data_IF_513811092338
#
_entry.id   IF_513811092338
#
_cell.length_a   1.000
_cell.length_b   1.000
_cell.length_c   1.000
_cell.angle_alpha   90.00
_cell.angle_beta   90.00
_cell.angle_gamma   90.00
#
_symmetry.space_group_name_H-M   'P 1'
#
loop_
_entity.id
_entity.type
_entity.pdbx_description
1 polymer ?
#
# COMPACT_ATOMS: atom_id res chain seq x y z
N UNK A 1 8.47 18.03 -1.67
CA UNK A 1 9.13 17.52 -0.65
C UNK A 1 8.71 16.97 0.31
N UNK A 2 8.65 17.71 1.28
CA UNK A 2 8.00 16.56 3.16
C UNK A 2 6.97 15.77 3.18
N UNK A 3 5.73 16.47 1.86
CA UNK A 3 4.75 16.10 2.39
C UNK A 3 4.66 14.21 1.58
N UNK A 4 6.32 13.68 0.63
CA UNK A 4 5.77 13.28 -0.22
C UNK A 4 6.73 12.44 0.66
N UNK A 5 7.78 12.59 1.12
CA UNK A 5 8.44 11.74 2.00
C UNK A 5 6.80 11.08 3.45
N UNK A 6 6.45 11.73 3.94
CA UNK A 6 5.59 11.73 5.02
C UNK A 6 4.20 10.60 3.96
N UNK A 7 3.61 10.87 3.01
CA UNK A 7 2.77 10.16 2.55
C UNK A 7 3.98 8.66 2.20
N UNK A 8 4.54 8.58 1.57
CA UNK A 8 5.60 7.51 1.47
C UNK A 8 5.66 7.17 2.82
N UNK A 9 6.40 7.34 3.75
CA UNK A 9 6.22 6.73 4.96
C UNK A 9 4.99 6.11 5.29
N UNK A 10 4.07 6.85 5.55
CA UNK A 10 2.91 5.82 6.04
C UNK A 10 2.70 5.00 5.00
N UNK A 11 2.52 4.65 3.68
CA UNK A 11 2.71 4.29 2.81
C UNK A 11 3.37 2.67 3.20
N UNK A 12 4.77 2.70 3.03
CA UNK A 12 5.58 1.86 3.66
C UNK A 12 5.22 1.35 5.07
N UNK A 13 5.49 2.04 6.22
CA UNK A 13 5.29 1.82 7.45
C UNK A 13 3.52 0.43 7.53
N UNK A 14 2.55 1.25 6.92
CA UNK A 14 0.77 0.58 6.72
C UNK A 14 1.23 -0.90 6.01
N UNK A 15 2.02 -1.04 5.02
CA UNK A 15 2.29 -1.87 3.81
C UNK A 15 3.33 -3.29 5.47
N UNK A 16 3.97 -2.71 5.96
CA UNK A 16 5.10 -3.76 6.84
C UNK A 16 3.74 -4.20 8.15
N UNK A 17 3.11 -2.86 8.55
CA UNK A 17 1.39 -3.87 9.22
C UNK A 17 0.72 -4.66 8.66
N UNK A 18 0.72 -4.72 7.23
CA UNK A 18 -0.22 -5.12 6.91
C UNK A 18 0.10 -7.04 6.58
N UNK A 19 1.59 -6.71 6.28
CA UNK A 19 2.54 -7.92 6.08
C UNK A 19 2.75 -8.37 7.15
N UNK A 20 2.79 -8.08 8.41
CA UNK A 20 2.88 -8.95 9.67
C UNK A 20 1.46 -9.74 9.86
N UNK A 21 0.25 -9.35 9.19
CA UNK A 21 -0.99 -10.42 9.48
C UNK A 21 -0.94 -11.52 8.02
N UNK A 22 -0.08 -10.87 7.14
CA UNK A 22 -0.87 -11.88 6.04
C UNK A 22 0.84 -12.99 6.14
N UNK A 23 1.86 -12.76 6.25
CA UNK A 23 3.14 -13.40 5.91
C UNK A 23 3.14 -14.67 6.52
N UNK A 24 2.08 -15.47 7.53
CA UNK A 24 2.23 -16.29 7.94
C UNK A 24 1.40 -17.27 7.38
N UNK A 25 0.09 -17.17 7.48
CA UNK A 25 -1.02 -17.91 6.56
C UNK A 25 -1.79 -17.41 5.22
N UNK A 26 -1.01 -17.26 4.83
CA UNK A 26 -1.34 -17.07 3.01
C UNK A 26 -1.96 -18.50 2.53
N UNK A 27 -3.55 -18.32 2.30
CA UNK A 27 -4.44 -19.37 2.26
C UNK A 27 -5.31 -19.75 3.28
N UNK A 28 -4.69 -20.54 4.67
CA UNK A 28 -4.67 -21.48 5.39
C UNK A 28 -5.92 -20.47 6.81
N UNK A 29 -5.64 -19.57 6.57
CA UNK A 29 -6.89 -18.74 7.84
C UNK A 29 -7.14 -17.04 7.35
N UNK A 30 -8.83 -16.51 7.76
CA UNK A 30 -9.03 -15.50 7.17
C UNK A 30 -8.14 -14.60 7.78
N UNK A 31 -7.60 -13.79 7.59
CA UNK A 31 -6.86 -12.66 8.01
C UNK A 31 -7.96 -11.88 8.49
N UNK A 32 -8.49 -10.97 9.73
CA UNK A 32 -10.00 -10.05 9.99
C UNK A 32 -9.17 -9.11 11.23
N UNK A 33 -8.07 -9.21 11.52
CA UNK A 33 -7.74 -8.46 12.67
C UNK A 33 -6.85 -7.08 12.14
N UNK A 34 -6.01 -6.74 13.29
CA UNK A 34 -5.42 -5.37 12.69
C UNK A 34 -5.28 -4.67 11.87
N UNK A 35 -5.08 -3.94 10.84
CA UNK A 35 -5.53 -3.20 9.76
C UNK A 35 -6.62 -3.93 8.76
N UNK A 36 -6.49 -5.60 8.72
CA UNK A 36 -7.99 -6.07 8.20
C UNK A 36 -9.14 -5.68 8.96
N UNK A 37 -9.83 -5.41 9.97
CA UNK A 37 -10.38 -4.96 10.23
C UNK A 37 -11.01 -3.42 10.20
N UNK A 38 -10.35 -2.75 10.00
CA UNK A 38 -9.99 -1.33 9.17
C UNK A 38 -11.26 -1.09 8.07
N UNK A 39 -10.28 -1.98 7.01
CA UNK A 39 -10.90 -2.07 5.59
C UNK A 39 -10.36 -3.54 5.21
N UNK A 40 -11.26 -4.49 4.12
CA UNK A 40 -10.97 -5.26 3.07
C UNK A 40 -9.43 -5.17 3.37
N UNK A 41 -9.34 -4.09 1.83
CA UNK A 41 -7.58 -3.81 1.22
C UNK A 41 -6.92 -2.98 2.07
N UNK A 42 -6.57 -3.27 3.26
CA UNK A 42 -5.80 -2.27 3.79
C UNK A 42 -4.33 -2.09 3.07
N UNK A 43 -3.74 -2.99 2.90
CA UNK A 43 -2.36 -3.18 2.02
C UNK A 43 -2.27 -2.28 0.77
N UNK A 44 -3.70 -2.55 -0.02
CA UNK A 44 -3.83 -1.84 -1.29
C UNK A 44 -4.31 0.04 -1.47
N UNK A 45 -4.50 0.16 0.12
CA UNK A 45 -4.79 1.31 0.53
C UNK A 45 -3.78 2.11 0.97
N UNK A 46 -2.85 1.66 1.81
CA UNK A 46 -1.67 2.06 1.78
C UNK A 46 -0.28 2.22 0.49
N UNK A 47 -0.53 1.24 -0.15
CA UNK A 47 0.17 1.13 -1.34
C UNK A 47 0.16 2.62 -2.41
N UNK A 48 -1.56 2.87 -2.33
CA UNK A 48 -2.17 4.12 -3.14
C UNK A 48 -1.63 5.07 -2.11
N UNK A 49 -1.54 5.26 -0.51
CA UNK A 49 -1.04 6.51 -0.15
C UNK A 49 0.57 6.48 -0.38
N UNK A 50 1.24 5.35 -0.42
CA UNK A 50 2.49 5.50 -0.95
C UNK A 50 2.60 5.73 -2.19
N UNK A 51 2.14 5.35 -3.08
CA UNK A 51 2.44 5.62 -4.48
C UNK A 51 1.47 7.25 -4.62
N UNK A 52 0.96 8.03 -4.21
CA UNK A 52 1.01 9.26 -4.03
C UNK A 52 1.66 9.74 -3.97
N UNK A 53 2.49 9.52 -2.43
CA UNK A 53 3.87 10.40 -1.95
C UNK A 53 4.71 10.11 -2.50
N UNK A 54 5.14 9.26 -3.70
CA UNK A 54 5.96 8.81 -4.46
C UNK A 54 6.28 9.99 -5.76
N UNK A 55 4.64 10.18 -6.11
CA UNK A 55 4.42 10.86 -7.12
C UNK A 55 4.23 12.66 -6.75
N UNK A 56 3.69 12.77 -5.91
CA UNK A 56 4.16 14.14 -4.87
C UNK A 56 5.44 14.76 -5.37
N UNK A 57 6.41 13.72 -4.92
CA UNK A 57 7.84 14.05 -5.01
C UNK A 57 8.83 15.06 -6.38
N UNK A 58 7.75 14.12 -7.72
CA UNK A 58 7.63 15.18 -9.08
C UNK A 58 7.49 16.90 -9.01
N UNK A 59 6.60 17.12 -7.56
CA UNK A 59 6.57 18.65 -7.58
C UNK A 59 5.61 18.99 -8.11
N UNK A 60 4.29 18.10 -8.96
CA UNK A 60 3.57 18.25 -9.94
C UNK A 60 2.05 17.79 -9.60
N UNK A 61 1.31 18.60 -9.61
CA UNK A 61 0.06 17.97 -9.33
C UNK A 61 -0.53 16.79 -10.84
N UNK A 62 -0.11 16.91 -11.94
CA UNK A 62 -0.32 15.66 -13.20
C UNK A 62 -0.11 14.51 -12.44
N UNK A 63 1.33 13.88 -12.13
CA UNK A 63 1.77 13.11 -12.09
C UNK A 63 0.47 12.29 -10.75
N UNK A 64 0.55 12.65 -9.85
CA UNK A 64 -0.37 12.77 -8.78
C UNK A 64 -1.68 12.40 -9.28
N UNK A 65 -2.56 13.54 -9.76
CA UNK A 65 -3.73 12.79 -10.87
C UNK A 65 -3.40 11.47 -11.45
N UNK A 66 -2.62 11.17 -12.21
CA UNK A 66 -2.51 10.41 -13.33
C UNK A 66 -2.11 8.91 -12.59
N UNK A 67 -1.32 9.00 -11.26
CA UNK A 67 -1.48 8.03 -10.39
C UNK A 67 -2.60 7.19 -9.44
N UNK A 68 -3.23 8.42 -9.47
CA UNK A 68 -4.52 7.75 -9.31
C UNK A 68 -5.62 7.45 -9.69
N UNK A 69 -5.72 7.86 -11.25
CA UNK A 69 -6.41 7.62 -11.75
C UNK A 69 -6.16 6.25 -12.13
N UNK A 70 -4.80 5.71 -12.51
CA UNK A 70 -3.88 4.42 -13.25
C UNK A 70 -4.48 3.75 -11.74
N UNK A 71 -4.69 3.93 -10.77
CA UNK A 71 -4.51 3.21 -9.49
C UNK A 71 -5.83 2.41 -9.64
N UNK A 72 -7.12 3.35 -9.37
CA UNK A 72 -8.38 3.60 -9.62
C UNK A 72 -8.68 2.65 -10.42
N UNK A 73 -8.27 2.74 -11.86
CA UNK A 73 -8.52 1.58 -13.40
C UNK A 73 -8.05 0.51 -12.60
N UNK A 74 -7.02 -0.02 -12.32
CA UNK A 74 -5.73 -1.20 -11.99
C UNK A 74 -6.58 -2.28 -11.02
N UNK A 75 -6.52 -1.29 -9.51
CA UNK A 75 -6.44 -2.35 -8.33
C UNK A 75 -7.91 -2.58 -8.37
N UNK A 76 -8.97 -2.33 -8.53
CA UNK A 76 -10.20 -2.62 -8.60
C UNK A 76 -10.35 -4.18 -9.22
N UNK A 77 -9.92 -4.52 -10.74
CA UNK A 77 -9.73 -5.83 -10.91
C UNK A 77 -8.72 -6.87 -10.16
N UNK A 78 -7.84 -6.24 -9.90
CA UNK A 78 -6.66 -7.39 -8.81
C UNK A 78 -7.49 -7.85 -7.53
N UNK A 79 -8.16 -6.52 -7.05
CA UNK A 79 -8.56 -6.74 -5.70
C UNK A 79 -10.22 -8.12 -5.71
N UNK A 80 -11.31 -7.61 -6.89
CA UNK A 80 -12.10 -8.63 -7.04
C UNK A 80 -11.20 -9.88 -7.41
N UNK A 81 -10.64 -10.34 -8.03
CA UNK A 81 -10.09 -11.41 -8.64
C UNK A 81 -9.74 -11.93 -7.20
N UNK A 82 -8.82 -11.20 -5.77
CA UNK A 82 -8.37 -11.38 -4.42
C UNK A 82 -9.79 -12.35 -3.76
N UNK A 83 -10.77 -11.33 -4.26
CA UNK A 83 -12.07 -11.33 -3.41
C UNK A 83 -12.68 -13.15 -3.51
N UNK A 84 -12.54 -12.74 -5.21
CA UNK A 84 -13.28 -14.49 -5.16
C UNK A 84 -12.34 -15.47 -5.33
N UNK A 85 -11.29 -15.76 -5.02
CA UNK A 85 -10.27 -16.27 -4.45
C UNK A 85 -10.36 -16.89 -3.26
N UNK A 86 -10.75 -15.52 -1.91
CA UNK A 86 -11.26 -15.74 -0.60
C UNK A 86 -12.29 -16.02 -0.65
N UNK A 87 -13.45 -15.84 -1.26
CA UNK A 87 -14.71 -16.38 -1.54
C UNK A 87 -14.62 -18.12 -1.81
N UNK A 88 -13.97 -18.56 -2.58
CA UNK A 88 -13.42 -20.34 -2.95
C UNK A 88 -13.34 -20.06 -1.30
N UNK A 89 -12.27 -20.22 -1.21
CA UNK A 89 -11.53 -20.16 0.06
C UNK A 89 -11.94 -20.64 1.51
N UNK A 90 -12.84 -19.31 1.55
CA UNK A 90 -13.33 -19.25 3.14
C UNK A 90 -15.15 -19.11 3.24
N UNK A 91 -15.98 -19.24 2.08
CA UNK A 91 -16.98 -19.09 1.65
C UNK A 91 -18.28 -17.96 2.67
N UNK A 92 -18.53 -18.55 3.48
CA UNK A 92 -19.51 -17.49 4.66
C UNK A 92 -18.60 -16.84 5.60
N UNK A 93 -17.52 -17.34 6.11
CA UNK A 93 -17.05 -16.80 6.44
C UNK A 93 -16.43 -15.30 6.28
N UNK A 94 -15.98 -15.28 4.98
CA UNK A 94 -15.61 -13.96 4.17
C UNK A 94 -16.77 -13.36 4.02
N UNK A 95 -18.11 -14.02 3.63
CA UNK A 95 -19.16 -13.59 2.92
C UNK A 95 -19.84 -12.35 4.68
N UNK A 96 -19.46 -12.97 5.97
CA UNK A 96 -19.24 -12.06 6.94
C UNK A 96 -18.75 -11.16 7.14
N UNK A 97 -17.38 -11.17 6.72
CA UNK A 97 -16.07 -10.64 7.02
C UNK A 97 -16.47 -9.27 6.11
N UNK A 98 -17.15 -9.85 4.51
CA UNK A 98 -17.81 -8.79 3.64
C UNK A 98 -18.66 -7.43 4.35
N UNK A 99 -19.60 -8.12 4.97
CA UNK A 99 -20.83 -7.45 5.21
C UNK A 99 -20.17 -6.12 6.73
N UNK A 100 -19.29 -6.72 7.64
CA UNK A 100 -19.10 -6.11 8.91
C UNK A 100 -17.74 -5.29 8.58
N UNK A 101 -17.21 -5.00 7.23
CA UNK A 101 -15.89 -4.42 6.77
C UNK A 101 -15.74 -3.22 5.71
N UNK A 102 -15.30 -2.37 5.64
CA UNK A 102 -15.30 -1.23 4.47
C UNK A 102 -14.41 -2.15 3.78
N UNK A 103 -15.03 -1.49 2.24
CA UNK A 103 -14.40 -1.86 0.76
C UNK A 103 -12.76 -1.57 1.13
N UNK A 104 -12.31 -0.27 0.76
CA UNK A 104 -10.99 0.30 0.88
C UNK A 104 -10.29 1.66 1.76
N UNK A 105 -11.74 2.54 2.23
CA UNK A 105 -11.27 3.53 3.22
C UNK A 105 -11.42 2.86 4.54
N UNK A 106 -9.90 2.81 5.07
CA UNK A 106 -10.23 2.13 6.35
C UNK A 106 -11.04 2.95 7.71
N UNK A 107 -11.60 2.60 8.21
CA UNK A 107 -11.95 2.85 9.60
C UNK A 107 -11.65 2.38 10.95
N UNK A 108 -11.07 3.63 11.22
CA UNK A 108 -10.08 3.53 12.98
C UNK A 108 -10.66 2.92 13.40
N UNK A 109 -12.21 3.27 14.01
CA UNK A 109 -12.90 2.94 15.15
C UNK A 109 -13.20 1.77 14.99
N UNK A 110 -13.13 0.43 13.92
CA UNK A 110 -12.56 -0.76 13.91
C UNK A 110 -11.50 -1.08 13.77
N UNK A 111 -10.80 -0.68 14.84
CA UNK A 111 -9.89 -1.78 14.68
C UNK A 111 -9.70 -2.61 15.75
N UNK A 112 -9.26 -3.57 15.60
CA UNK A 112 -9.20 -4.87 16.11
C UNK A 112 -7.93 -5.01 17.02
N UNK A 113 -7.69 -5.46 18.36
CA UNK A 113 -5.99 -5.30 18.51
C UNK A 113 -6.12 -6.92 18.27
N UNK A 114 -4.05 -6.86 17.90
CA UNK A 114 -3.41 -8.23 17.99
C UNK A 114 -3.72 -8.98 19.02
N UNK A 115 -3.99 -10.40 18.23
CA UNK A 115 -4.10 -11.74 19.28
C UNK A 115 -3.08 -11.67 20.28
N UNK A 116 -2.96 -12.14 21.36
CA UNK A 116 -1.70 -12.23 22.38
C UNK A 116 -0.16 -13.19 21.92
N UNK A 117 -0.38 -13.80 20.69
CA UNK A 117 0.60 -14.64 19.58
C UNK A 117 0.09 -14.50 18.18
N UNK A 118 0.82 -14.18 17.19
CA UNK A 118 0.79 -14.55 15.62
C UNK A 118 1.90 -15.03 15.34
N UNK A 119 1.68 -16.42 14.35
CA UNK A 119 2.58 -17.07 13.74
C UNK A 119 2.78 -15.79 12.46
N UNK A 120 4.42 -15.73 12.13
CA UNK A 120 4.56 -14.89 11.32
C UNK A 120 6.07 -15.79 10.82
N UNK A 121 5.69 -16.31 9.01
CA UNK A 121 6.74 -16.27 8.36
C UNK A 121 8.21 -15.47 7.99
N UNK A 122 8.98 -15.46 9.01
CA UNK A 122 10.16 -14.30 8.61
C UNK A 122 10.83 -14.25 7.62
N UNK A 123 10.82 -15.14 6.70
CA UNK A 123 11.11 -15.18 5.08
C UNK A 123 10.48 -14.55 4.54
N UNK A 124 8.76 -14.55 4.42
CA UNK A 124 7.92 -13.79 3.41
C UNK A 124 8.07 -12.63 4.07
N UNK A 125 8.00 -12.08 5.33
CA UNK A 125 7.67 -10.60 6.10
C UNK A 125 8.69 -9.94 5.65
N UNK A 126 10.44 -10.57 6.18
CA UNK A 126 11.26 -9.64 5.70
C UNK A 126 11.59 -9.21 4.18
N UNK A 127 11.08 -9.91 3.46
CA UNK A 127 10.49 -9.73 1.47
C UNK A 127 9.43 -8.44 1.77
N UNK A 128 8.52 -9.06 2.54
CA UNK A 128 7.41 -7.61 2.10
C UNK A 128 8.05 -6.76 2.87
N UNK A 129 9.17 -6.17 3.96
CA UNK A 129 9.80 -5.20 4.33
C UNK A 129 10.28 -4.63 3.46
N UNK A 130 11.48 -5.16 2.44
CA UNK A 130 11.97 -5.19 1.33
C UNK A 130 11.43 -3.90 -0.04
N UNK A 131 9.89 -5.14 -0.37
CA UNK A 131 9.21 -4.26 -1.21
C UNK A 131 8.60 -3.14 -0.43
N UNK A 132 8.08 -3.22 0.58
CA UNK A 132 7.44 -1.62 1.52
C UNK A 132 8.82 -0.49 1.02
N UNK A 133 9.96 -0.57 1.48
CA UNK A 133 10.95 0.23 0.88
C UNK A 133 11.05 0.96 -0.40
N UNK A 134 10.68 0.18 -1.58
CA UNK A 134 10.70 0.70 -2.91
C UNK A 134 10.20 2.45 -2.89
N UNK A 135 9.40 2.49 -2.45
CA UNK A 135 8.60 4.34 -2.15
C UNK A 135 10.25 4.92 -1.76
N UNK A 136 10.96 4.58 -0.89
CA UNK A 136 11.98 5.41 -0.46
C UNK A 136 12.80 5.49 -0.93
N UNK A 137 13.37 4.53 -2.10
CA UNK A 137 14.20 4.32 -3.13
C UNK A 137 13.70 5.29 -4.01
N UNK A 138 12.39 5.37 -4.32
CA UNK A 138 11.86 6.12 -5.79
C UNK A 138 12.27 7.43 -5.01
N UNK A 139 11.68 7.63 -4.67
CA UNK A 139 11.83 9.23 -3.57
C UNK A 139 13.57 9.69 -3.58
N UNK A 140 14.68 8.90 -3.10
CA UNK A 140 15.75 9.08 -2.95
C UNK A 140 16.08 9.47 -4.53
N UNK A 141 15.82 8.00 -5.50
CA UNK A 141 16.46 9.23 -6.96
C UNK A 141 15.71 9.77 -7.64
N UNK A 142 14.27 9.64 -7.31
CA UNK A 142 13.77 11.30 -7.99
C UNK A 142 14.79 12.45 -7.31
N UNK A 143 14.73 12.48 -6.04
CA UNK A 143 15.71 14.09 -5.34
C UNK A 143 17.01 13.95 -5.77
N UNK A 144 17.58 12.79 -5.99
CA UNK A 144 19.20 12.27 -6.42
C UNK A 144 19.15 12.86 -8.23
N UNK A 145 18.03 13.02 -9.39
CA UNK A 145 17.97 13.40 -10.26
C UNK A 145 17.12 14.81 -10.71
N UNK A 146 16.80 15.51 -9.61
CA UNK A 146 16.14 16.54 -9.50
C UNK A 146 17.66 17.36 -8.98
N UNK A 147 18.05 17.00 -8.14
CA UNK A 147 19.58 17.50 -7.74
C UNK A 147 20.49 17.97 -8.91
N UNK A 148 20.99 16.72 -9.65
CA UNK A 148 21.50 16.91 -11.09
C UNK A 148 20.97 17.53 -12.33
N UNK A 149 19.94 18.02 -12.19
CA UNK A 149 19.21 19.08 -13.34
C UNK A 149 19.37 19.89 -12.73
N UNK A 150 19.21 20.68 -11.46
CA UNK A 150 19.61 21.88 -10.30
C UNK A 150 20.68 22.09 -10.73
N UNK A 151 22.13 21.64 -10.41
CA UNK A 151 23.53 21.30 -10.61
C UNK A 151 23.75 21.70 -12.26
N UNK A 152 22.97 21.38 -12.82
CA UNK A 152 22.91 21.90 -14.41
C UNK A 152 23.53 20.64 -15.37
N UNK A 153 23.86 19.67 -13.99
CA UNK A 153 24.31 18.16 -15.40
C UNK A 153 23.85 17.31 -15.66
N UNK A 154 22.53 17.48 -15.79
CA UNK A 154 21.83 17.23 -17.05
C UNK A 154 20.49 18.05 -17.48
N UNK A 155 20.25 17.84 -18.84
CA UNK A 155 19.39 18.65 -19.12
C UNK A 155 17.83 18.42 -19.68
N UNK A 156 17.10 19.80 -18.84
CA UNK A 156 15.71 19.61 -18.99
C UNK A 156 14.78 19.45 -20.27
N UNK A 157 14.63 17.72 -20.73
CA UNK A 157 13.92 18.16 -22.11
C UNK A 157 12.41 18.62 -22.03
N UNK A 158 11.35 17.89 -20.56
CA UNK A 158 10.17 18.15 -20.95
C UNK A 158 9.94 18.99 -19.89
N UNK A 159 8.96 20.46 -19.26
CA UNK A 159 8.22 20.33 -18.14
C UNK A 159 6.97 19.81 -18.13
N UNK A 160 6.54 19.20 -16.99
CA UNK A 160 5.53 18.61 -16.86
C UNK A 160 4.87 19.63 -15.80
N UNK A 161 3.21 20.18 -16.03
CA UNK A 161 2.75 21.36 -15.05
C UNK A 161 2.28 20.67 -13.75
#
# INVERSE_FOLDING_TARGET
MLLACFMAGIGAFGRIWCSLYIAGYKNNVLVTDGPYSMCRNPLYFFSFVGGIGVSCATETFTIPLLTALAFGIYYPSVIRKEQERLLTLFGDAYRNYCRNVPYFIPSLSRLKPPPAAYSVNPATFTHNIVDALWFIWFIGIFEFISGLHEAGMLPVWFLIP
#
